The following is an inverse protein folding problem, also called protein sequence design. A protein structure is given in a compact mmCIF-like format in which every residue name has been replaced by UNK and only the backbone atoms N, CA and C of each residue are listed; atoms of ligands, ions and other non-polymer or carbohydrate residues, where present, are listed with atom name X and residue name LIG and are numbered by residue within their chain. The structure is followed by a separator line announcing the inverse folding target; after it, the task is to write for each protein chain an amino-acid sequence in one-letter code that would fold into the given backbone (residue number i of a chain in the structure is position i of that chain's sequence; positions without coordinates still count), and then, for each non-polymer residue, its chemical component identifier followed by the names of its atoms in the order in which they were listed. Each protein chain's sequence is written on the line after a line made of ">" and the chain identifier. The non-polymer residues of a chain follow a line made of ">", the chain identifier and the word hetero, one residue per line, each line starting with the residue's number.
data_IF_686645218662
#
_entry.id   IF_686645218662
#
_cell.length_a   1.000
_cell.length_b   1.000
_cell.length_c   1.000
_cell.angle_alpha   90.00
_cell.angle_beta   90.00
_cell.angle_gamma   90.00
#
_symmetry.space_group_name_H-M   'P 1'
#
loop_
_entity.id
_entity.type
_entity.pdbx_description
1 polymer ?
#
# COMPACT_ATOMS: atom_id res chain seq x y z
N UNK A 1 10.69 -2.48 -4.86
CA UNK A 1 10.29 -3.26 -3.62
C UNK A 1 10.71 -3.66 -2.82
N UNK A 2 12.05 -3.79 -2.74
CA UNK A 2 13.24 -4.39 -1.72
C UNK A 2 12.77 -4.13 -0.58
N UNK A 3 13.14 -2.81 0.06
CA UNK A 3 12.73 -2.38 1.22
C UNK A 3 11.65 -3.15 1.74
N UNK A 4 10.14 -2.38 0.90
CA UNK A 4 8.57 -2.87 1.49
C UNK A 4 8.31 -4.39 1.75
N UNK A 5 9.47 -5.05 1.06
CA UNK A 5 9.31 -6.44 1.56
C UNK A 5 9.78 -6.80 2.70
N UNK A 6 10.96 -6.45 2.49
CA UNK A 6 11.62 -7.07 4.03
C UNK A 6 10.71 -6.52 5.26
N UNK A 7 10.53 -4.84 4.94
CA UNK A 7 9.53 -4.35 6.15
C UNK A 7 8.43 -5.59 6.68
N UNK A 8 7.58 -6.19 5.36
CA UNK A 8 6.69 -7.34 5.52
C UNK A 8 7.21 -8.67 6.38
N UNK A 9 8.00 -8.59 6.05
CA UNK A 9 8.75 -10.46 6.81
C UNK A 9 8.78 -10.10 8.29
N UNK A 10 8.61 -8.65 8.82
CA UNK A 10 8.66 -8.54 10.78
C UNK A 10 6.98 -8.10 10.79
N UNK A 11 6.39 -7.47 9.74
CA UNK A 11 5.04 -6.93 10.60
C UNK A 11 3.56 -7.89 10.78
N UNK A 12 3.17 -7.61 11.38
CA UNK A 12 2.09 -8.43 11.99
C UNK A 12 0.55 -7.85 11.02
N UNK A 13 0.75 -6.68 10.77
CA UNK A 13 -0.10 -5.81 10.41
C UNK A 13 -0.06 -4.95 9.47
N UNK A 14 -0.23 -4.39 7.99
CA UNK A 14 0.15 -3.35 7.67
C UNK A 14 -1.02 -2.47 7.11
N UNK A 15 -0.76 -1.36 7.62
CA UNK A 15 -1.52 -0.02 7.62
C UNK A 15 -1.49 0.67 6.21
N UNK A 16 -2.04 0.83 5.07
CA UNK A 16 -2.35 1.43 3.60
C UNK A 16 -3.00 2.35 3.56
N UNK A 17 -2.52 3.71 3.45
CA UNK A 17 -3.08 4.82 3.06
C UNK A 17 -3.31 5.00 1.40
N UNK A 18 -3.93 4.58 1.43
CA UNK A 18 -4.32 3.74 -0.66
C UNK A 18 -6.07 3.96 -1.30
N UNK A 19 -6.39 4.88 -2.06
CA UNK A 19 -7.14 4.94 -2.56
C UNK A 19 -7.97 3.61 -3.32
N UNK A 20 -7.29 2.43 -3.07
CA UNK A 20 -7.34 1.27 -3.84
C UNK A 20 -7.20 0.79 -5.32
N UNK A 21 -6.65 1.89 -5.70
CA UNK A 21 -6.43 1.75 -7.27
C UNK A 21 -4.83 1.19 -7.93
N UNK A 22 -4.78 0.48 -8.89
CA UNK A 22 -3.60 -0.08 -9.48
C UNK A 22 -2.59 0.96 -9.23
N UNK A 23 -1.47 0.27 -8.98
CA UNK A 23 0.49 0.71 -9.06
C UNK A 23 -0.04 1.55 -10.36
N UNK A 24 0.48 3.06 -10.33
CA UNK A 24 1.15 3.51 -11.77
C UNK A 24 2.59 3.18 -12.05
N UNK A 25 3.09 2.74 -11.11
CA UNK A 25 4.78 2.09 -11.50
C UNK A 25 5.47 1.05 -10.39
N UNK A 26 6.07 0.09 -10.25
CA UNK A 26 6.83 -0.58 -9.88
C UNK A 26 7.14 0.01 -8.26
N UNK A 27 6.87 -0.99 -7.28
CA UNK A 27 6.82 -0.16 -5.72
C UNK A 27 6.21 0.40 -5.44
N UNK A 28 5.00 0.67 -5.51
CA UNK A 28 3.28 1.84 -5.48
C UNK A 28 3.12 0.86 -4.12
N UNK A 29 2.37 1.72 -3.46
CA UNK A 29 1.10 1.36 -2.09
C UNK A 29 0.47 0.46 -2.56
N UNK A 30 0.13 -0.18 -4.20
CA UNK A 30 -0.74 -1.30 -4.19
C UNK A 30 0.68 -2.64 -4.67
N UNK A 31 1.52 -2.20 -4.61
CA UNK A 31 2.32 -3.44 -4.78
C UNK A 31 2.65 -3.92 -3.35
N UNK A 32 2.37 -3.21 -3.20
CA UNK A 32 3.06 -3.52 -0.97
C UNK A 32 1.61 -4.11 -0.59
N UNK A 33 0.42 -3.45 -0.87
CA UNK A 33 -0.57 -4.56 -0.31
C UNK A 33 -1.11 -4.89 -1.12
N UNK A 34 -0.54 -5.78 -2.49
CA UNK A 34 -0.73 -7.18 -2.80
C UNK A 34 0.15 -8.17 -2.07
N UNK A 35 1.33 -7.52 -1.69
CA UNK A 35 2.67 -8.46 -1.49
C UNK A 35 2.18 -8.60 -0.04
N UNK A 36 2.02 -7.59 0.36
CA UNK A 36 1.44 -8.34 2.43
C UNK A 36 -0.12 -9.08 2.21
N UNK A 37 -0.78 -9.34 1.32
CA UNK A 37 -1.81 -10.49 0.94
C UNK A 37 -2.01 -11.66 0.55
N UNK A 38 -0.60 -11.46 -0.03
CA UNK A 38 -0.11 -12.99 -0.57
C UNK A 38 0.74 -13.38 0.29
N UNK A 39 1.03 -12.94 1.44
CA UNK A 39 1.97 -13.30 2.62
C UNK A 39 0.90 -13.41 3.49
N UNK A 40 -0.10 -13.18 3.87
CA UNK A 40 -1.50 -13.37 4.83
C UNK A 40 -1.14 -12.15 5.59
N UNK A 41 -0.41 -11.24 5.76
CA UNK A 41 -0.74 -10.61 6.41
C UNK A 41 -1.84 -9.37 5.68
N UNK A 42 -2.32 -9.08 7.38
CA UNK A 42 -3.75 -8.27 7.18
C UNK A 42 -3.35 -6.98 6.81
N UNK A 43 -4.31 -6.33 6.08
CA UNK A 43 -3.75 -5.19 5.47
C UNK A 43 -4.60 -4.31 5.68
N UNK A 44 -5.06 -3.33 6.59
CA UNK A 44 -5.99 -2.03 7.12
C UNK A 44 -5.81 -1.16 5.80
N UNK A 45 -6.96 -0.91 5.38
CA UNK A 45 -6.74 0.51 3.61
C UNK A 45 -6.93 1.26 5.05
N UNK A 46 -6.77 3.07 5.00
CA UNK A 46 -7.52 3.78 5.30
C UNK A 46 -7.28 5.22 4.06
N UNK A 47 -8.34 5.23 3.43
CA UNK A 47 -8.73 6.32 2.47
C UNK A 47 -10.36 6.61 2.62
N UNK A 48 -10.69 7.92 3.62
CA UNK A 48 -11.64 8.57 3.66
C UNK A 48 -12.70 8.89 2.26
N UNK A 49 -13.64 8.73 2.39
CA UNK A 49 -14.59 9.06 1.05
C UNK A 49 -13.93 10.44 0.43
N UNK A 50 -13.87 11.27 0.95
CA UNK A 50 -13.60 12.77 0.28
C UNK A 50 -11.96 12.94 0.33
N UNK A 51 -11.41 12.27 0.53
CA UNK A 51 -9.78 11.97 0.21
C UNK A 51 -9.46 11.85 -0.86
N UNK A 52 -8.93 12.59 -1.87
CA UNK A 52 -8.11 12.93 -3.39
C UNK A 52 -7.23 12.84 -3.46
N UNK A 53 -6.69 11.64 -3.99
CA UNK A 53 -5.49 11.88 -4.77
C UNK A 53 -5.00 12.38 -5.68
N UNK A 54 -4.24 14.20 -5.12
CA UNK A 54 -4.09 14.92 -6.30
C UNK A 54 -2.39 14.82 -6.75
N UNK A 55 -3.07 14.84 -8.10
CA UNK A 55 -1.20 14.84 -8.84
C UNK A 55 -0.35 16.10 -8.28
N UNK A 56 0.17 16.16 -7.47
CA UNK A 56 1.34 17.23 -7.19
C UNK A 56 0.74 18.37 -8.01
N UNK A 57 0.41 19.27 -7.99
CA UNK A 57 1.06 20.77 -8.43
C UNK A 57 1.58 21.57 -7.46
N UNK A 58 2.52 20.81 -7.16
CA UNK A 58 3.72 22.07 -6.55
C UNK A 58 4.77 22.85 -7.46
#
# INVERSE_FOLDING_TARGET
>A
MTASARMLDDAEVLFAIWDGQPARGYGGTADVVAEARRREVPVRVIWPDEARRTLGAW
#
